data_IF_123920310377
#
_entry.id   IF_123920310377
#
_cell.length_a   1.000
_cell.length_b   1.000
_cell.length_c   1.000
_cell.angle_alpha   90.00
_cell.angle_beta   90.00
_cell.angle_gamma   90.00
#
_symmetry.space_group_name_H-M   'P 1'
#
loop_
_entity.id
_entity.type
_entity.pdbx_description
1 polymer ?
#
# COMPACT_ATOMS: atom_id res chain seq x y z
N UNK A 1 -22.90 -5.97 -3.46
CA UNK A 1 -21.96 -6.85 -3.20
C UNK A 1 -20.90 -6.14 -3.60
N UNK A 2 -20.31 -4.95 -3.18
CA UNK A 2 -19.04 -3.70 -4.14
C UNK A 2 -17.91 -4.66 -3.32
N UNK A 3 -17.58 -5.11 -4.65
CA UNK A 3 -16.08 -5.80 -4.12
C UNK A 3 -14.94 -4.57 -4.65
N UNK A 4 -14.27 -4.15 -3.30
CA UNK A 4 -13.28 -2.98 -3.41
C UNK A 4 -12.26 -4.30 -4.18
N UNK A 5 -11.67 -3.75 -5.38
CA UNK A 5 -10.46 -4.63 -5.84
C UNK A 5 -8.90 -3.54 -5.14
N UNK A 6 -8.32 -4.22 -4.43
CA UNK A 6 -7.23 -4.08 -4.25
C UNK A 6 -6.41 -4.87 -5.11
N UNK A 7 -5.76 -4.24 -4.99
CA UNK A 7 -4.18 -4.57 -6.15
C UNK A 7 -3.91 -6.00 -5.75
N UNK A 8 -3.77 -6.13 -4.22
CA UNK A 8 -3.39 -7.90 -3.84
C UNK A 8 -4.61 -8.58 -3.72
N UNK A 9 -5.39 -8.30 -4.41
CA UNK A 9 -6.44 -9.87 -4.39
C UNK A 9 -6.36 -10.27 -5.71
N UNK A 10 -5.24 -9.94 -6.38
CA UNK A 10 -5.36 -11.18 -7.48
C UNK A 10 -3.67 -10.30 -8.39
N UNK A 11 -2.97 -10.69 -8.06
CA UNK A 11 -1.42 -10.47 -8.55
C UNK A 11 -0.86 -10.32 -9.28
N UNK A 12 -2.47 -11.10 -10.71
CA UNK A 12 -1.87 -11.77 -11.94
C UNK A 12 -2.98 -10.61 -12.41
N UNK A 13 -3.63 -9.29 -12.25
CA UNK A 13 -4.39 -8.80 -13.41
C UNK A 13 -3.49 -7.15 -13.81
N UNK A 14 -3.98 -7.13 -14.86
CA UNK A 14 -3.16 -6.30 -16.01
C UNK A 14 -4.48 -5.33 -15.58
N UNK A 15 -3.51 -3.75 -15.70
CA UNK A 15 -4.79 -2.49 -15.36
C UNK A 15 -5.66 -2.74 -16.31
N UNK A 16 -5.64 -2.87 -17.21
CA UNK A 16 -6.87 -2.51 -18.05
C UNK A 16 -8.27 -3.87 -17.83
N UNK A 17 -7.82 -5.03 -17.12
CA UNK A 17 -8.75 -5.96 -16.59
C UNK A 17 -9.42 -5.59 -15.23
N UNK A 18 -9.39 -4.53 -14.63
CA UNK A 18 -9.96 -4.03 -13.75
C UNK A 18 -11.66 -3.72 -14.04
N UNK A 19 -12.08 -3.80 -13.24
CA UNK A 19 -13.50 -3.51 -13.72
C UNK A 19 -14.01 -1.72 -13.47
N UNK A 20 -14.80 -0.92 -14.83
CA UNK A 20 -14.87 -0.05 -15.12
C UNK A 20 -16.16 0.70 -13.47
N UNK A 21 -17.19 -0.05 -13.44
CA UNK A 21 -17.74 0.15 -12.10
C UNK A 21 -16.99 -0.20 -11.15
N UNK A 22 -16.00 0.54 -10.69
CA UNK A 22 -15.20 0.12 -9.44
C UNK A 22 -15.05 1.30 -8.42
N UNK A 23 -14.83 1.14 -7.28
CA UNK A 23 -13.75 2.19 -6.56
C UNK A 23 -12.19 1.21 -6.48
N UNK A 24 -11.30 1.57 -6.65
CA UNK A 24 -9.68 1.27 -7.22
C UNK A 24 -9.07 1.68 -6.04
N UNK A 25 -7.99 0.73 -4.77
CA UNK A 25 -7.21 1.55 -4.08
C UNK A 25 -6.44 0.63 -4.43
N UNK A 26 -4.70 1.18 -4.04
CA UNK A 26 -4.24 0.70 -3.22
C UNK A 26 -3.63 -0.18 -1.84
N UNK A 27 -4.32 0.24 -1.00
CA UNK A 27 -5.07 -0.09 0.65
C UNK A 27 -5.82 0.09 1.00
N UNK A 28 -6.49 -0.17 1.94
CA UNK A 28 -7.53 -0.16 2.90
C UNK A 28 -7.34 0.38 4.08
N UNK A 29 -8.53 0.62 4.89
CA UNK A 29 -8.01 0.40 6.20
C UNK A 29 -7.80 -0.35 7.15
N UNK A 30 -8.45 -1.61 6.92
CA UNK A 30 -7.56 -2.75 7.21
C UNK A 30 -6.89 -3.23 6.43
N UNK A 31 -6.35 -2.84 5.29
CA UNK A 31 -4.87 -3.18 5.40
C UNK A 31 -3.80 -2.27 5.89
N UNK A 32 -2.73 -3.49 5.80
CA UNK A 32 -1.55 -2.62 5.98
C UNK A 32 -0.98 -1.65 5.21
N UNK A 33 -0.92 0.03 5.74
CA UNK A 33 -0.56 0.63 4.74
C UNK A 33 0.77 0.17 4.09
N UNK A 34 0.82 1.01 2.29
CA UNK A 34 1.55 0.12 1.72
C UNK A 34 3.11 0.36 1.92
N UNK A 35 3.83 1.56 2.19
CA UNK A 35 5.06 1.24 2.95
C UNK A 35 4.90 0.32 3.96
N UNK A 36 4.72 0.24 5.24
CA UNK A 36 4.32 -1.29 6.09
C UNK A 36 4.53 -2.09 5.31
N UNK A 37 3.64 -2.61 4.49
CA UNK A 37 3.49 -3.58 3.52
C UNK A 37 4.86 -4.29 3.11
N UNK A 38 5.26 -3.03 2.08
CA UNK A 38 6.70 -3.25 1.51
C UNK A 38 7.88 -3.04 2.41
N UNK A 39 7.67 -2.87 3.39
CA UNK A 39 8.81 -3.47 5.10
C UNK A 39 8.20 -4.58 5.67
N UNK A 40 7.68 -5.24 5.36
CA UNK A 40 6.87 -6.32 6.23
C UNK A 40 6.65 -6.04 7.66
N UNK A 41 6.33 -4.84 7.74
CA UNK A 41 5.89 -4.19 9.64
C UNK A 41 4.47 -5.59 9.78
N UNK A 42 3.42 -5.84 8.63
CA UNK A 42 2.33 -6.55 8.83
C UNK A 42 2.60 -8.15 9.44
N UNK A 43 3.84 -8.60 8.97
CA UNK A 43 4.24 -9.51 9.78
C UNK A 43 4.63 -9.37 10.70
N UNK A 44 5.62 -8.67 11.39
CA UNK A 44 5.80 -8.64 12.70
C UNK A 44 5.02 -8.16 13.24
N UNK A 45 4.03 -6.97 13.06
CA UNK A 45 2.55 -7.25 14.25
C UNK A 45 1.95 -8.17 14.27
N UNK A 46 1.95 -9.06 13.11
CA UNK A 46 0.59 -10.42 13.71
C UNK A 46 1.44 -11.24 13.85
N UNK A 47 2.62 -11.40 14.17
CA UNK A 47 3.48 -12.31 15.01
C UNK A 47 3.46 -11.49 16.73
N UNK A 48 3.88 -10.52 16.80
CA UNK A 48 3.23 -10.21 18.02
C UNK A 48 1.97 -10.24 18.99
N UNK A 49 1.06 -9.89 18.25
CA UNK A 49 -0.76 -9.90 18.37
C UNK A 49 -0.93 -11.53 17.86
N UNK A 50 -0.47 -12.56 17.97
CA UNK A 50 -0.46 -14.28 17.98
C UNK A 50 -1.46 -14.52 16.80
N UNK A 51 -1.68 -13.44 15.94
CA UNK A 51 -2.69 -13.83 14.63
C UNK A 51 -2.29 -14.73 13.82
N UNK A 52 -0.86 -15.15 13.93
CA UNK A 52 -0.80 -16.02 12.70
C UNK A 52 -1.27 -17.65 12.89
N UNK A 53 -1.84 -18.19 11.70
CA UNK A 53 -2.23 -20.27 11.94
C UNK A 53 -1.20 -20.66 11.30
N UNK A 54 -0.05 -20.01 11.33
CA UNK A 54 1.12 -20.87 10.07
C UNK A 54 2.02 -20.05 11.17
N UNK A 55 3.24 -20.87 11.05
CA UNK A 55 4.70 -20.87 11.58
C UNK A 55 5.08 -19.39 10.67
N UNK A 56 5.74 -18.52 11.63
CA UNK A 56 6.12 -17.15 10.92
C UNK A 56 6.94 -17.17 10.15
N UNK A 57 7.69 -17.98 9.95
CA UNK A 57 8.92 -18.48 8.84
C UNK A 57 7.69 -18.40 7.54
N UNK A 58 6.59 -19.56 7.55
CA UNK A 58 5.89 -19.59 6.17
C UNK A 58 5.01 -18.29 5.77
N UNK A 59 4.83 -17.75 6.96
CA UNK A 59 3.91 -16.44 6.55
C UNK A 59 4.94 -15.09 5.88
N UNK A 60 6.39 -15.15 6.56
CA UNK A 60 6.81 -14.25 5.90
C UNK A 60 7.14 -14.54 4.58
N UNK A 61 7.73 -15.81 4.52
CA UNK A 61 8.44 -16.48 2.83
C UNK A 61 7.05 -16.43 2.00
N UNK A 62 5.79 -16.49 2.66
CA UNK A 62 4.19 -16.19 1.39
C UNK A 62 4.18 -14.13 1.08
N UNK A 63 4.25 -13.72 2.07
CA UNK A 63 4.46 -12.18 2.48
C UNK A 63 5.60 -11.43 1.02
N UNK A 64 7.20 -12.20 1.11
CA UNK A 64 7.99 -12.27 0.23
C UNK A 64 7.92 -12.10 -1.34
N UNK A 65 7.30 -13.71 -1.49
CA UNK A 65 6.67 -13.99 -2.31
C UNK A 65 5.33 -13.14 -3.23
N UNK A 66 4.52 -12.73 -2.50
CA UNK A 66 4.11 -11.66 -2.92
C UNK A 66 4.42 -9.81 -3.12
N UNK A 67 5.35 -9.98 -2.47
CA UNK A 67 5.85 -8.22 -3.03
C UNK A 67 6.65 -8.44 -3.40
N UNK A 68 7.45 -9.84 -4.43
CA UNK A 68 8.18 -9.74 -5.62
C UNK A 68 7.72 -10.18 -6.52
N UNK A 69 6.19 -10.48 -6.80
CA UNK A 69 5.17 -11.09 -7.78
C UNK A 69 4.54 -9.22 -8.03
N UNK A 70 4.43 -8.70 -6.57
CA UNK A 70 3.95 -7.39 -7.39
C UNK A 70 5.21 -6.67 -7.89
N UNK A 71 6.33 -6.41 -7.57
CA UNK A 71 7.60 -6.02 -8.04
C UNK A 71 8.05 -6.30 -9.76
N UNK A 72 7.91 -7.31 -9.88
CA UNK A 72 8.06 -7.93 -11.13
C UNK A 72 6.46 -7.40 -12.09
N UNK A 73 5.49 -7.07 -11.29
CA UNK A 73 4.53 -6.43 -12.59
C UNK A 73 4.86 -5.02 -12.54
N UNK A 74 5.29 -4.03 -11.75
CA UNK A 74 6.09 -2.80 -11.77
C UNK A 74 6.44 -2.67 -13.19
N UNK A 75 7.43 -3.52 -13.10
CA UNK A 75 8.94 -3.72 -13.36
C UNK A 75 8.24 -4.27 -14.98
N UNK A 76 7.70 -5.31 -15.44
CA UNK A 76 6.96 -5.61 -16.86
C UNK A 76 6.24 -4.48 -17.21
N UNK A 77 5.47 -3.57 -16.49
CA UNK A 77 4.58 -2.50 -17.18
C UNK A 77 5.68 -1.48 -16.92
N UNK A 78 6.22 -1.29 -16.99
CA UNK A 78 7.56 -0.08 -16.86
C UNK A 78 7.03 0.76 -15.96
N UNK A 79 6.65 0.49 -14.90
CA UNK A 79 5.84 1.25 -13.80
C UNK A 79 7.77 1.97 -12.60
N UNK A 80 8.02 1.33 -12.70
CA UNK A 80 9.75 0.96 -12.08
C UNK A 80 10.55 0.19 -12.83
N UNK A 81 11.95 0.77 -12.87
CA UNK A 81 13.20 -0.09 -12.92
C UNK A 81 13.35 -1.61 -12.59
N UNK A 82 14.51 -1.97 -13.04
CA UNK A 82 14.58 -3.34 -12.23
C UNK A 82 15.53 -2.82 -11.00
N UNK A 83 16.31 -2.06 -11.38
CA UNK A 83 17.24 -1.22 -10.04
C UNK A 83 16.29 -1.20 -8.98
N UNK A 84 15.05 -0.33 -9.16
CA UNK A 84 14.49 0.37 -8.25
C UNK A 84 13.34 -1.20 -7.35
N UNK A 85 13.11 -2.18 -8.39
CA UNK A 85 12.82 -3.26 -7.32
C UNK A 85 13.66 -3.97 -7.40
N UNK A 86 15.13 -4.35 -7.13
CA UNK A 86 15.78 -4.47 -6.43
C UNK A 86 16.53 -3.93 -5.39
N UNK A 87 16.26 -2.67 -4.83
CA UNK A 87 16.34 -2.22 -3.68
C UNK A 87 15.02 -1.32 -3.10
N UNK A 88 14.31 -2.27 -3.03
CA UNK A 88 13.09 -1.93 -2.22
C UNK A 88 12.93 -0.75 -0.88
N UNK A 89 13.69 -1.42 -0.26
CA UNK A 89 13.83 -0.46 1.20
C UNK A 89 14.59 0.85 0.46
N UNK A 90 15.25 1.30 -0.24
CA UNK A 90 15.85 2.35 -0.47
C UNK A 90 14.96 3.45 -1.48
N UNK A 91 13.71 2.99 -2.09
CA UNK A 91 12.92 3.46 -2.88
C UNK A 91 11.17 3.30 -2.51
N UNK A 92 11.16 3.28 -1.35
CA UNK A 92 9.66 2.90 -0.72
C UNK A 92 8.91 4.35 -1.17
N UNK A 93 8.91 5.31 -1.39
CA UNK A 93 7.92 6.28 -1.94
C UNK A 93 7.43 6.43 -3.25
N UNK A 94 9.13 5.79 -4.13
CA UNK A 94 8.93 5.50 -5.62
C UNK A 94 8.09 4.49 -6.07
N UNK A 95 7.91 3.52 -5.28
CA UNK A 95 7.43 2.12 -5.48
C UNK A 95 6.05 2.49 -5.09
N UNK A 96 5.24 3.18 -4.10
CA UNK A 96 4.52 3.62 -3.42
C UNK A 96 3.42 4.35 -4.53
N UNK A 97 4.06 5.70 -5.62
CA UNK A 97 3.60 6.19 -6.06
C UNK A 97 3.64 5.40 -7.67
N UNK A 98 4.58 4.36 -8.06
CA UNK A 98 4.28 3.55 -9.22
C UNK A 98 3.21 2.55 -9.02
N UNK A 99 2.85 1.87 -7.94
CA UNK A 99 1.73 1.55 -7.53
C UNK A 99 0.15 2.21 -7.45
N UNK A 100 0.07 3.82 -7.16
CA UNK A 100 -0.63 4.82 -7.63
C UNK A 100 -0.72 4.83 -9.18
N UNK A 101 0.34 5.04 -9.57
CA UNK A 101 0.28 5.08 -10.99
C UNK A 101 -0.25 4.53 -12.26
N UNK A 102 0.00 2.60 -11.50
CA UNK A 102 -0.71 1.37 -12.22
C UNK A 102 -1.97 1.82 -11.72
N UNK A 103 -2.85 2.23 -10.73
CA UNK A 103 -3.79 2.20 -10.48
C UNK A 103 -4.94 3.61 -11.25
N UNK A 104 -4.05 4.36 -11.64
CA UNK A 104 -4.46 5.67 -12.45
C UNK A 104 -4.64 4.90 -14.01
N UNK A 105 -4.22 3.76 -14.62
CA UNK A 105 -4.31 3.13 -15.94
C UNK A 105 -5.85 2.16 -15.41
N UNK A 106 -6.43 1.98 -14.69
CA UNK A 106 -7.62 1.18 -14.72
C UNK A 106 -8.21 1.65 -15.16
N UNK A 107 -9.86 0.98 -15.90
CA UNK A 107 -10.59 1.57 -16.37
C UNK A 107 -11.39 1.70 -14.94
N UNK A 108 -11.23 1.61 -13.85
CA UNK A 108 -12.09 1.66 -12.77
C UNK A 108 -12.57 3.52 -12.82
N UNK A 109 -13.71 3.80 -12.52
CA UNK A 109 -14.50 4.66 -12.62
C UNK A 109 -14.12 5.82 -11.35
N UNK A 110 -13.70 5.30 -9.99
CA UNK A 110 -13.38 5.43 -8.80
C UNK A 110 -12.24 4.96 -8.58
N UNK A 111 -11.10 6.22 -7.85
CA UNK A 111 -9.86 5.72 -7.35
C UNK A 111 -9.80 5.95 -6.37
N UNK A 112 -8.59 5.72 -5.06
CA UNK A 112 -8.38 6.24 -3.94
C UNK A 112 -7.51 6.28 -3.74
N UNK A 113 -6.37 6.96 -2.77
CA UNK A 113 -5.58 7.42 -2.12
C UNK A 113 -5.62 7.33 -0.65
N UNK A 114 -5.12 6.47 -0.05
CA UNK A 114 -4.90 6.54 1.14
C UNK A 114 -4.25 8.05 1.89
N UNK A 115 -4.56 8.10 2.97
CA UNK A 115 -3.89 9.20 3.78
C UNK A 115 -2.30 9.20 4.10
N UNK A 116 -2.67 7.66 4.84
CA UNK A 116 -1.24 6.69 5.13
C UNK A 116 -0.05 6.79 3.75
N UNK A 117 -0.84 5.99 3.02
CA UNK A 117 0.12 6.00 1.72
C UNK A 117 1.10 7.83 1.51
N UNK A 118 0.16 8.80 1.67
CA UNK A 118 0.90 9.84 1.27
C UNK A 118 1.92 10.38 1.98
N UNK A 119 1.58 10.07 3.29
CA UNK A 119 2.68 10.88 5.03
C UNK A 119 3.93 9.64 4.66
N UNK A 120 3.33 8.32 4.31
CA UNK A 120 4.65 6.99 4.52
C UNK A 120 4.10 6.21 5.96
N UNK A 121 3.41 6.66 6.25
CA UNK A 121 2.82 6.25 7.29
C UNK A 121 2.84 3.86 7.30
N UNK A 122 3.66 3.52 8.25
CA UNK A 122 4.32 2.05 7.94
C UNK A 122 2.84 1.06 9.14
N UNK A 123 2.38 2.46 9.80
CA UNK A 123 1.81 1.23 10.96
C UNK A 123 0.35 1.06 10.63
N UNK A 124 -0.05 -0.09 10.95
CA UNK A 124 -1.59 -0.34 10.56
C UNK A 124 -2.26 0.31 11.43
N UNK A 125 -3.43 1.62 10.72
CA UNK A 125 -4.34 1.74 11.29
C UNK A 125 -5.32 1.20 12.00
N UNK A 126 -5.70 -0.35 11.32
CA UNK A 126 -6.87 -0.83 12.32
C UNK A 126 -6.17 -2.30 11.67
N UNK A 127 -5.94 -3.11 12.56
CA UNK A 127 -5.34 -4.80 12.77
C UNK A 127 -6.93 -5.94 13.12
N UNK A 128 -7.51 -6.06 11.84
CA UNK A 128 -8.76 -6.84 11.84
C UNK A 128 -8.40 -8.63 13.01
N UNK A 129 -9.04 -8.80 13.86
CA UNK A 129 -9.18 -9.70 14.78
C UNK A 129 -8.54 -9.24 16.09
N UNK A 130 -8.43 -7.97 16.10
CA UNK A 130 -8.27 -7.23 17.24
C UNK A 130 -8.80 -6.45 18.11
N UNK A 131 -9.26 -6.62 19.07
CA UNK A 131 -10.58 -5.30 20.23
C UNK A 131 -9.49 -4.45 20.93
N UNK A 132 -8.48 -4.93 22.12
CA UNK A 132 -8.20 -3.99 23.08
C UNK A 132 -6.37 -4.54 22.68
N UNK A 133 -5.85 -5.35 22.35
CA UNK A 133 -4.29 -6.09 21.68
C UNK A 133 -4.10 -4.94 20.84
N UNK A 134 -4.69 -4.22 19.95
CA UNK A 134 -3.93 -3.11 19.30
C UNK A 134 -4.78 -1.96 19.11
N UNK A 135 -3.92 -0.97 19.03
CA UNK A 135 -4.59 0.66 19.39
C UNK A 135 -5.46 0.98 17.80
N UNK A 136 -6.28 -0.10 17.62
CA UNK A 136 -7.41 0.34 16.45
C UNK A 136 -8.08 1.50 16.51
N UNK A 137 -7.58 2.24 15.06
CA UNK A 137 -8.67 3.67 14.80
C UNK A 137 -7.61 4.91 16.22
N UNK A 138 -7.11 4.51 16.72
CA UNK A 138 -6.27 5.66 17.54
C UNK A 138 -4.68 5.77 17.05
N UNK A 139 -3.87 5.27 15.98
CA UNK A 139 -3.08 5.61 15.82
C UNK A 139 -2.74 7.15 15.35
N UNK A 140 -2.07 7.50 16.04
CA UNK A 140 -1.67 9.06 15.41
C UNK A 140 -1.25 8.96 13.79
N UNK A 141 -1.24 9.84 13.17
CA UNK A 141 -0.75 9.67 11.40
C UNK A 141 0.59 10.00 11.67
N UNK A 142 1.32 9.50 11.35
CA UNK A 142 2.87 9.69 11.11
C UNK A 142 3.76 9.60 9.44
N UNK A 143 4.91 10.19 9.58
CA UNK A 143 5.78 10.22 8.45
C UNK A 143 6.05 8.66 8.52
N UNK A 144 7.32 8.62 7.71
CA UNK A 144 8.43 7.42 7.80
C UNK A 144 9.39 6.80 9.09
N UNK A 145 9.36 8.16 9.32
CA UNK A 145 10.43 7.99 10.50
C UNK A 145 9.88 7.95 11.85
N UNK A 146 8.35 8.12 12.03
CA UNK A 146 7.68 7.84 13.01
C UNK A 146 7.01 9.50 13.85
N UNK A 147 7.31 10.49 13.15
CA UNK A 147 7.14 11.87 13.46
C UNK A 147 5.69 12.12 13.30
N UNK A 148 4.69 12.35 14.13
CA UNK A 148 3.55 12.79 14.20
C UNK A 148 3.05 14.01 12.91
N UNK A 149 2.82 13.44 12.19
CA UNK A 149 2.01 14.43 10.90
C UNK A 149 0.70 15.34 11.59
N UNK A 150 0.62 16.55 11.72
CA UNK A 150 -0.62 17.12 12.19
C UNK A 150 -1.19 17.24 10.77
N UNK A 151 -2.85 17.23 10.78
CA UNK A 151 -3.86 17.81 9.70
C UNK A 151 -3.94 18.87 9.19
N UNK A 152 -3.45 19.96 9.22
CA UNK A 152 -2.78 21.16 8.85
C UNK A 152 -1.61 21.39 7.84
N UNK A 153 -0.28 20.19 8.51
CA UNK A 153 0.98 20.01 7.88
C UNK A 153 0.69 18.72 6.86
N UNK A 154 0.15 18.59 6.38
CA UNK A 154 -0.47 17.24 5.26
C UNK A 154 -0.22 17.16 4.27
N UNK A 155 -1.20 18.61 3.65
CA UNK A 155 -0.83 18.81 1.94
C UNK A 155 0.07 19.65 1.88
N UNK A 156 1.33 20.24 3.19
CA UNK A 156 2.24 20.58 2.95
C UNK A 156 3.60 20.00 2.34
N UNK A 157 2.89 18.27 2.90
CA UNK A 157 3.92 17.91 2.66
C UNK A 157 4.45 17.26 0.99
N UNK A 158 6.24 16.99 0.83
CA UNK A 158 6.24 16.92 -0.60
C UNK A 158 5.53 15.80 -1.17
N UNK A 159 5.68 14.33 -0.38
CA UNK A 159 5.49 13.58 -0.66
C UNK A 159 3.90 13.24 -0.98
N UNK A 160 3.18 14.08 -0.21
CA UNK A 160 1.54 14.16 -0.62
C UNK A 160 1.42 14.53 -1.43
N UNK A 161 1.88 16.07 -1.81
CA UNK A 161 1.75 16.73 -3.14
C UNK A 161 2.33 15.54 -4.59
N UNK A 162 3.23 14.74 -4.21
CA UNK A 162 3.77 14.17 -5.48
C UNK A 162 3.13 13.18 -5.25
N UNK A 163 2.71 12.05 -4.50
CA UNK A 163 1.48 11.78 -4.66
C UNK A 163 -0.05 12.11 -5.24
N UNK A 164 -0.11 13.02 -5.22
CA UNK A 164 -1.54 13.63 -5.57
C UNK A 164 -1.15 14.22 -6.80
N UNK A 165 -0.16 14.50 -7.20
CA UNK A 165 0.55 14.46 -8.71
C UNK A 165 0.21 13.31 -9.76
N UNK A 166 0.67 12.50 -8.83
CA UNK A 166 0.76 11.44 -9.69
C UNK A 166 -1.00 10.42 -9.78
N UNK A 167 -1.76 10.92 -9.09
CA UNK A 167 -2.90 10.40 -9.05
C UNK A 167 -3.92 11.40 -10.01
N UNK A 168 -3.75 12.39 -10.52
CA UNK A 168 -3.93 13.46 -11.46
C UNK A 168 -3.42 13.41 -12.83
N UNK A 169 -3.02 12.75 -13.04
CA UNK A 169 -2.52 12.23 -14.42
C UNK A 169 -3.74 11.38 -15.26
N UNK A 170 -4.16 12.51 -16.47
CA UNK A 170 -4.96 12.36 -17.54
C UNK A 170 -4.87 10.81 -17.54
N UNK A 171 -5.93 10.61 -17.72
CA UNK A 171 -6.07 9.00 -18.69
C UNK A 171 -5.55 8.68 -19.73
N UNK A 172 -4.28 8.18 -20.55
CA UNK A 172 -4.13 7.97 -21.67
C UNK A 172 -5.22 7.23 -22.33
#
# INVERSE_FOLDING_TARGET
RQRQMCIRDSPYRAPKDYRKQALASVTTHDLPPTAGYLNFAHVKLREELHLLSEPVEAFAASAMAERTAMMNRLVENGYISQTVADDVEGHVQEIVEAMHAMLTDTPSLLLQAALVDGVGECRSQNQPGTSREYSNWRVPLADSSGHVVHTDEVFDLPRVQSLAAVMRREKR
#
